data_IF_260525776676
#
_entry.id   IF_260525776676
#
_cell.length_a   1.000
_cell.length_b   1.000
_cell.length_c   1.000
_cell.angle_alpha   90.00
_cell.angle_beta   90.00
_cell.angle_gamma   90.00
#
_symmetry.space_group_name_H-M   'P 1'
#
loop_
_entity.id
_entity.type
_entity.pdbx_description
1 polymer ?
#
# COMPACT_ATOMS: atom_id res chain seq x y z
N UNK A 1 15.04 18.12 -14.42
CA UNK A 1 14.64 16.79 -13.78
C UNK A 1 14.74 16.19 -12.71
N UNK A 2 13.67 15.19 -12.43
CA UNK A 2 13.53 14.68 -10.57
C UNK A 2 15.05 13.55 -10.57
N UNK A 3 15.74 13.34 -9.89
CA UNK A 3 16.81 12.44 -10.01
C UNK A 3 16.16 11.06 -9.75
N UNK A 4 16.91 10.06 -9.75
CA UNK A 4 16.16 9.02 -10.11
C UNK A 4 16.39 8.39 -7.83
N UNK A 5 17.23 9.21 -7.50
CA UNK A 5 16.88 9.23 -5.90
C UNK A 5 15.76 9.55 -5.81
N UNK A 6 15.18 10.84 -6.21
CA UNK A 6 13.82 11.31 -6.02
C UNK A 6 12.85 10.46 -5.43
N UNK A 7 12.57 9.02 -7.11
CA UNK A 7 11.94 8.59 -7.04
C UNK A 7 11.62 7.60 -6.35
N UNK A 8 13.63 6.52 -6.10
CA UNK A 8 13.37 5.70 -4.90
C UNK A 8 12.61 6.48 -3.42
N UNK A 9 12.98 7.66 -3.24
CA UNK A 9 12.45 8.06 -1.91
C UNK A 9 11.32 8.07 -1.92
N UNK A 10 10.39 8.14 -2.78
CA UNK A 10 8.88 8.06 -2.72
C UNK A 10 8.45 6.56 -2.77
N UNK A 11 9.07 5.72 -2.79
CA UNK A 11 8.65 4.23 -3.38
C UNK A 11 8.75 3.99 -2.31
N UNK A 12 9.68 4.03 -0.92
CA UNK A 12 10.17 3.85 -0.04
C UNK A 12 9.35 4.62 1.38
N UNK A 13 9.27 6.06 0.95
CA UNK A 13 8.02 6.38 1.65
C UNK A 13 6.56 5.70 1.47
N UNK A 14 6.07 5.20 0.42
CA UNK A 14 5.16 4.55 -0.11
C UNK A 14 5.02 3.41 1.17
N UNK A 15 6.23 2.93 1.01
CA UNK A 15 6.34 1.57 1.67
C UNK A 15 6.65 1.10 2.96
N UNK A 16 7.17 2.29 3.63
CA UNK A 16 7.44 2.34 4.86
C UNK A 16 6.61 1.88 6.09
N UNK A 17 5.17 1.63 5.89
CA UNK A 17 4.22 1.13 6.98
C UNK A 17 3.74 -0.13 6.94
N UNK A 18 3.80 -0.72 7.90
CA UNK A 18 3.26 -1.96 8.35
C UNK A 18 1.83 -2.56 7.15
N UNK A 19 0.82 -1.31 7.94
CA UNK A 19 -0.46 -1.79 7.10
C UNK A 19 -0.19 -1.11 5.48
N UNK A 20 0.85 -0.55 5.10
CA UNK A 20 0.75 -0.59 3.10
C UNK A 20 0.98 -1.93 3.21
N UNK A 21 2.14 -2.66 3.62
CA UNK A 21 2.56 -3.67 3.17
C UNK A 21 2.18 -4.80 3.28
N UNK A 22 1.15 -4.94 4.27
CA UNK A 22 0.29 -5.93 3.84
C UNK A 22 -0.81 -5.51 3.10
N UNK A 23 -1.36 -4.73 2.45
CA UNK A 23 -1.83 -4.49 1.58
C UNK A 23 -1.42 -4.86 0.32
N UNK A 24 -0.06 -4.47 0.02
CA UNK A 24 0.70 -4.59 -0.84
C UNK A 24 1.17 -6.57 -1.33
N UNK A 25 0.63 -7.01 -0.17
CA UNK A 25 1.07 -8.58 -0.20
C UNK A 25 -0.10 -9.19 -0.29
N UNK A 26 -1.56 -8.79 -0.25
CA UNK A 26 -2.50 -8.79 -0.52
C UNK A 26 -2.94 -8.73 -1.78
N UNK A 27 -2.36 -7.48 -2.39
CA UNK A 27 -2.92 -7.02 -4.03
C UNK A 27 -2.21 -7.73 -4.96
N UNK A 28 -0.41 -8.68 -4.30
CA UNK A 28 0.14 -9.49 -4.91
C UNK A 28 -0.20 -10.62 -5.48
N UNK A 29 -1.27 -11.17 -4.72
CA UNK A 29 -1.98 -12.52 -4.86
C UNK A 29 -3.13 -12.47 -6.03
N UNK A 30 -3.59 -10.62 -6.38
CA UNK A 30 -4.31 -10.70 -7.89
C UNK A 30 -5.38 -9.70 -6.74
N UNK A 31 -5.93 -8.52 -8.27
CA UNK A 31 -6.89 -7.49 -7.68
C UNK A 31 -7.72 -7.65 -6.60
N UNK A 32 -7.70 -6.90 -5.75
CA UNK A 32 -8.90 -7.08 -4.49
C UNK A 32 -9.57 -5.99 -4.74
N UNK A 33 -11.37 -5.75 -4.10
CA UNK A 33 -12.10 -4.63 -3.70
C UNK A 33 -11.53 -4.13 -2.54
N UNK A 34 -11.67 -3.22 -2.71
CA UNK A 34 -11.26 -1.92 -0.99
C UNK A 34 -12.19 -2.81 0.09
N UNK A 35 -13.73 -3.20 -0.24
CA UNK A 35 -14.15 -3.80 0.45
C UNK A 35 -13.42 -5.17 1.17
N UNK A 36 -13.03 -5.91 0.42
CA UNK A 36 -12.19 -7.24 0.81
C UNK A 36 -11.21 -6.81 1.59
N UNK A 37 -9.94 -6.13 1.15
CA UNK A 37 -8.42 -4.98 1.87
C UNK A 37 -8.93 -4.22 3.48
N UNK A 38 -10.54 -4.18 4.04
CA UNK A 38 -11.07 -3.45 5.11
C UNK A 38 -11.07 -4.59 6.03
N UNK A 39 -11.60 -5.77 5.13
CA UNK A 39 -12.37 -6.86 6.09
C UNK A 39 -10.81 -7.45 6.70
N UNK A 40 -10.16 -8.14 5.50
CA UNK A 40 -8.92 -8.57 5.70
C UNK A 40 -7.74 -8.05 7.32
N UNK A 41 -8.12 -6.70 7.24
CA UNK A 41 -7.50 -5.87 7.63
C UNK A 41 -7.55 -5.05 9.11
N UNK A 42 -9.15 -5.29 9.20
CA UNK A 42 -9.60 -4.67 10.29
C UNK A 42 -9.43 -3.23 10.05
N UNK A 43 -9.50 -2.61 9.35
CA UNK A 43 -9.29 -1.00 8.78
C UNK A 43 -10.38 -0.22 8.77
N UNK A 44 -10.85 0.72 9.20
CA UNK A 44 -11.72 1.50 9.02
C UNK A 44 -11.67 2.29 7.56
N UNK A 45 -12.73 2.46 7.23
CA UNK A 45 -12.57 3.50 6.14
C UNK A 45 -13.00 4.89 6.60
N UNK A 46 -11.96 5.81 5.90
CA UNK A 46 -11.85 7.18 6.26
C UNK A 46 -13.12 7.82 5.42
N UNK A 47 -14.02 8.43 6.11
CA UNK A 47 -15.28 9.15 5.43
C UNK A 47 -14.35 10.31 4.19
#
# INVERSE_FOLDING_TARGET
MASVYEGYAKVFKAFCDEKRLQILALLCSGEKCACVLLEELDLGQSG
#
